data_IF_288177772328
#
_entry.id   IF_288177772328
#
_cell.length_a   1.000
_cell.length_b   1.000
_cell.length_c   1.000
_cell.angle_alpha   90.00
_cell.angle_beta   90.00
_cell.angle_gamma   90.00
#
_symmetry.space_group_name_H-M   'P 1'
#
loop_
_entity.id
_entity.type
_entity.pdbx_description
1 polymer ?
#
# COMPACT_ATOMS: atom_id res chain seq x y z
N UNK A 1 14.25 1.75 -0.44
CA UNK A 1 13.56 1.29 -1.94
C UNK A 1 12.05 1.93 -1.85
N UNK A 2 11.42 1.79 -1.06
CA UNK A 2 9.91 1.94 -1.32
C UNK A 2 9.86 3.78 -1.17
N UNK A 3 10.57 4.68 -0.64
CA UNK A 3 10.63 5.50 -0.67
C UNK A 3 10.65 6.06 -1.91
N UNK A 4 11.99 5.86 -3.12
CA UNK A 4 12.31 6.04 -4.12
C UNK A 4 10.68 5.88 -5.06
N UNK A 5 9.75 5.21 -4.43
CA UNK A 5 8.32 4.93 -5.83
C UNK A 5 7.69 6.04 -5.78
N UNK A 6 8.23 7.03 -4.51
CA UNK A 6 7.14 8.66 -4.92
C UNK A 6 7.43 9.16 -5.49
N UNK A 7 8.74 9.70 -5.90
CA UNK A 7 8.57 10.64 -7.08
C UNK A 7 8.61 9.90 -8.26
N UNK A 8 9.07 8.37 -8.47
CA UNK A 8 8.53 7.78 -9.90
C UNK A 8 7.47 7.89 -9.95
N UNK A 9 6.55 7.41 -9.29
CA UNK A 9 5.23 7.18 -9.38
C UNK A 9 4.43 8.72 -9.55
N UNK A 10 4.95 10.15 -8.93
CA UNK A 10 4.86 11.39 -9.16
C UNK A 10 5.00 11.70 -10.43
N UNK A 11 6.17 11.42 -11.03
CA UNK A 11 6.89 11.44 -12.48
C UNK A 11 5.74 11.07 -13.36
N UNK A 12 5.85 9.91 -13.45
CA UNK A 12 4.82 8.54 -14.07
C UNK A 12 3.04 9.23 -13.84
N UNK A 13 2.63 9.88 -13.09
CA UNK A 13 1.70 10.70 -13.32
C UNK A 13 1.61 12.23 -13.19
N UNK A 14 2.39 12.96 -13.86
CA UNK A 14 2.80 14.36 -14.32
C UNK A 14 3.04 13.90 -15.55
N UNK A 15 3.58 12.68 -16.27
CA UNK A 15 3.79 12.35 -17.54
C UNK A 15 2.47 12.36 -18.21
N UNK A 16 1.39 11.12 -17.53
CA UNK A 16 0.29 11.12 -17.69
C UNK A 16 -0.48 12.15 -18.12
N UNK A 17 -0.60 13.03 -16.98
CA UNK A 17 -1.59 14.25 -17.21
C UNK A 17 -1.05 14.89 -17.95
N UNK A 18 -0.13 14.80 -18.60
CA UNK A 18 0.56 15.90 -20.16
C UNK A 18 0.03 15.40 -20.84
N UNK A 19 -0.12 14.13 -21.51
CA UNK A 19 -0.25 13.41 -22.09
C UNK A 19 -1.74 13.46 -21.96
N UNK A 20 -2.59 13.31 -21.16
CA UNK A 20 -4.02 13.21 -21.29
C UNK A 20 -4.69 14.79 -21.49
N UNK A 21 -3.98 15.50 -21.47
CA UNK A 21 -4.25 17.00 -21.33
C UNK A 21 -4.71 17.43 -19.87
N UNK A 22 -4.83 16.56 -19.02
CA UNK A 22 -5.46 16.75 -17.94
C UNK A 22 -4.84 18.25 -17.25
N UNK A 23 -5.90 18.97 -16.62
CA UNK A 23 -5.36 20.45 -15.97
C UNK A 23 -4.97 20.52 -14.71
N UNK A 24 -3.59 20.45 -14.41
CA UNK A 24 -3.12 20.12 -13.42
C UNK A 24 -3.66 21.98 -12.21
N UNK A 25 -4.47 21.14 -11.54
CA UNK A 25 -5.22 22.28 -10.74
C UNK A 25 -4.77 21.79 -9.11
N UNK A 26 -4.92 22.60 -8.47
CA UNK A 26 -4.64 22.33 -6.86
C UNK A 26 -5.33 21.88 -6.03
N UNK A 27 -6.41 21.21 -6.32
CA UNK A 27 -7.57 19.72 -6.19
C UNK A 27 -6.94 18.57 -6.58
N UNK A 28 -6.33 18.56 -8.18
CA UNK A 28 -5.91 17.62 -8.29
C UNK A 28 -4.82 16.84 -7.88
N UNK A 29 -3.65 17.85 -7.54
CA UNK A 29 -2.06 17.81 -7.12
C UNK A 29 -1.98 17.56 -5.54
N UNK A 30 -3.80 18.20 -4.62
CA UNK A 30 -3.87 17.95 -3.74
C UNK A 30 -4.84 16.62 -2.88
N UNK A 31 -5.07 16.40 -3.80
CA UNK A 31 -5.72 14.51 -3.84
C UNK A 31 -4.94 13.66 -4.45
N UNK A 32 -3.43 13.94 -4.85
CA UNK A 32 -2.43 12.46 -4.41
C UNK A 32 -2.04 12.09 -2.75
N UNK A 33 -2.59 11.16 -2.51
CA UNK A 33 -2.39 10.68 -1.23
C UNK A 33 -1.06 10.01 -1.32
N UNK A 34 0.25 10.24 -0.85
CA UNK A 34 1.40 9.40 -1.25
C UNK A 34 1.30 8.04 0.02
N UNK A 35 0.34 8.18 1.13
CA UNK A 35 0.15 6.91 1.45
C UNK A 35 -0.48 5.98 0.62
N UNK A 36 -1.39 6.28 0.00
CA UNK A 36 -2.13 5.31 -1.03
C UNK A 36 -1.13 4.78 -2.27
N UNK A 37 -0.37 5.58 -2.87
CA UNK A 37 0.66 5.34 -3.27
C UNK A 37 1.81 3.99 -3.23
N UNK A 38 2.11 4.46 -2.21
CA UNK A 38 3.45 3.71 -1.66
C UNK A 38 3.17 2.29 -1.44
N UNK A 39 1.48 2.69 -0.45
CA UNK A 39 1.05 1.01 0.33
C UNK A 39 1.26 -0.35 -0.63
N UNK A 40 1.22 -0.48 -1.95
CA UNK A 40 1.35 -1.39 -2.71
C UNK A 40 2.92 -1.68 -2.49
N UNK A 41 3.69 -0.75 -2.44
CA UNK A 41 5.18 -0.93 -2.67
C UNK A 41 6.12 -1.59 -1.28
N UNK A 42 4.98 -1.01 0.10
CA UNK A 42 5.70 -1.67 1.51
C UNK A 42 5.28 -3.39 1.92
N UNK A 43 4.14 -3.52 1.08
CA UNK A 43 3.30 -4.71 1.39
C UNK A 43 4.27 -5.62 0.71
N UNK A 44 4.71 -5.44 -0.38
CA UNK A 44 5.77 -6.28 -1.69
C UNK A 44 7.10 -6.38 -0.88
N UNK A 45 7.72 -4.96 -0.19
CA UNK A 45 8.91 -5.11 0.55
C UNK A 45 8.98 -5.67 1.64
N UNK A 46 8.28 -5.46 2.69
CA UNK A 46 7.85 -6.19 3.78
C UNK A 46 7.85 -7.83 3.55
N UNK A 47 6.76 -8.29 2.91
CA UNK A 47 6.74 -9.92 2.20
C UNK A 47 8.43 -10.39 1.61
N UNK A 48 8.85 -9.57 0.97
CA UNK A 48 10.00 -9.87 0.18
C UNK A 48 11.17 -9.84 1.17
N UNK A 49 11.27 -9.31 2.16
CA UNK A 49 12.16 -9.18 3.24
C UNK A 49 11.66 -9.86 4.27
N UNK A 50 11.04 -10.30 4.51
CA UNK A 50 10.51 -11.81 5.40
C UNK A 50 10.84 -12.83 4.51
N UNK A 51 10.43 -13.29 3.14
CA UNK A 51 10.57 -14.71 2.66
C UNK A 51 12.43 -14.12 2.31
N UNK A 52 12.96 -13.90 2.36
CA UNK A 52 14.07 -14.12 2.12
C UNK A 52 15.06 -14.37 3.30
N UNK A 53 14.67 -13.60 4.56
CA UNK A 53 14.98 -13.53 6.11
C UNK A 53 14.93 -15.36 6.27
N UNK A 54 13.82 -15.54 6.13
CA UNK A 54 13.61 -16.96 6.25
C UNK A 54 14.45 -18.23 5.16
N UNK A 55 14.27 -17.55 4.30
CA UNK A 55 15.05 -18.52 3.05
C UNK A 55 16.94 -18.68 3.60
N UNK A 56 17.50 -17.11 4.10
CA UNK A 56 18.66 -16.82 5.00
C UNK A 56 19.16 -18.03 5.58
N UNK A 57 17.79 -18.38 6.52
CA UNK A 57 17.66 -18.57 8.04
C UNK A 57 17.61 -20.17 7.66
N UNK A 58 16.92 -20.64 6.66
CA UNK A 58 16.79 -22.29 6.53
C UNK A 58 18.17 -22.42 5.90
N UNK A 59 19.05 -22.00 5.15
CA UNK A 59 20.16 -21.98 4.29
C UNK A 59 21.08 -22.14 5.52
N UNK A 60 21.34 -21.02 6.29
CA UNK A 60 22.20 -20.62 6.97
C UNK A 60 23.22 -19.70 6.77
N UNK A 61 23.13 -19.56 5.38
CA UNK A 61 24.03 -18.44 4.36
C UNK A 61 23.31 -17.42 3.92
N UNK A 62 24.34 -16.46 3.00
CA UNK A 62 23.11 -15.16 2.25
C UNK A 62 23.28 -16.15 0.93
N UNK A 63 22.14 -15.90 0.56
CA UNK A 63 21.83 -16.03 -1.06
C UNK A 63 22.34 -15.41 -2.18
N UNK A 64 22.71 -16.24 -3.65
CA UNK A 64 23.07 -15.77 -4.14
C UNK A 64 22.30 -15.13 -4.90
N UNK A 65 22.84 -14.09 -5.96
CA UNK A 65 21.47 -13.00 -6.71
C UNK A 65 20.02 -14.42 -7.54
N UNK A 66 20.50 -15.33 -7.86
CA UNK A 66 19.69 -15.97 -8.71
C UNK A 66 18.49 -16.49 -7.67
N UNK A 67 19.37 -16.99 -6.09
CA UNK A 67 18.34 -17.23 -5.27
C UNK A 67 17.26 -16.18 -4.56
N UNK A 68 18.24 -15.19 -4.86
CA UNK A 68 17.08 -13.40 -4.19
C UNK A 68 15.99 -13.66 -5.30
N UNK A 69 16.38 -13.55 -6.38
CA UNK A 69 15.57 -12.80 -7.53
C UNK A 69 14.91 -13.92 -7.48
N UNK A 70 14.64 -15.41 -7.51
CA UNK A 70 13.70 -16.34 -7.37
C UNK A 70 12.41 -16.34 -5.97
N UNK A 71 13.45 -15.70 -4.88
CA UNK A 71 12.39 -15.73 -3.55
C UNK A 71 11.60 -14.70 -3.58
N UNK A 72 12.20 -13.08 -4.32
CA UNK A 72 11.54 -11.97 -4.42
C UNK A 72 10.65 -12.17 -4.98
N UNK A 73 10.86 -12.67 -5.87
CA UNK A 73 9.65 -13.10 -7.09
C UNK A 73 8.41 -13.65 -6.41
N UNK A 74 8.50 -15.25 -5.89
CA UNK A 74 7.55 -15.80 -5.09
C UNK A 74 7.04 -15.10 -3.81
N UNK A 75 7.80 -14.24 -3.30
CA UNK A 75 7.32 -12.94 -2.90
C UNK A 75 6.25 -12.33 -3.01
N UNK A 76 6.75 -11.53 -4.23
CA UNK A 76 5.78 -10.77 -5.41
C UNK A 76 4.48 -11.55 -5.61
N UNK A 77 4.95 -12.80 -6.22
CA UNK A 77 3.73 -13.56 -6.70
C UNK A 77 2.31 -13.63 -5.62
N UNK A 78 3.04 -14.00 -4.33
CA UNK A 78 2.12 -14.37 -3.31
C UNK A 78 1.19 -12.66 -2.99
N UNK A 79 1.47 -11.76 -2.87
CA UNK A 79 0.52 -10.64 -3.05
C UNK A 79 0.21 -10.06 -4.10
N UNK A 80 0.33 -10.48 -4.88
CA UNK A 80 -0.37 -9.80 -6.55
C UNK A 80 -1.98 -9.85 -6.45
N UNK A 81 -2.27 -11.25 -5.43
CA UNK A 81 -3.76 -11.01 -5.60
C UNK A 81 -4.51 -9.98 -4.54
N UNK A 82 -3.71 -10.17 -3.25
CA UNK A 82 -4.59 -9.43 -2.72
C UNK A 82 -4.27 -7.72 -3.06
N UNK A 83 -3.48 -7.49 -3.73
CA UNK A 83 -3.04 -6.01 -3.58
C UNK A 83 -3.92 -5.97 -5.09
N UNK A 84 -4.02 -6.34 -6.04
CA UNK A 84 -4.46 -6.15 -7.10
C UNK A 84 -6.33 -5.70 -6.75
N UNK A 85 -6.92 -6.69 -5.74
CA UNK A 85 -8.50 -6.22 -4.77
C UNK A 85 -8.38 -4.94 -4.57
N UNK A 86 -7.13 -4.61 -3.20
CA UNK A 86 -7.12 -3.40 -2.86
C UNK A 86 -7.16 -2.68 -3.75
N UNK A 87 -6.02 -2.25 -4.67
CA UNK A 87 -6.03 -1.40 -5.97
C UNK A 87 -7.68 -1.15 -6.30
N UNK A 88 -8.31 -2.10 -6.82
CA UNK A 88 -9.61 -1.93 -7.42
C UNK A 88 -10.67 -1.78 -7.05
N UNK A 89 -10.69 -1.92 -5.43
CA UNK A 89 -11.32 -0.80 -4.81
C UNK A 89 -11.35 0.31 -4.52
N UNK A 90 -9.79 0.78 -5.04
CA UNK A 90 -9.98 2.25 -4.31
C UNK A 90 -10.40 2.71 -5.64
N UNK A 91 -9.66 2.71 -6.89
CA UNK A 91 -9.94 2.76 -7.92
C UNK A 91 -11.67 2.83 -8.28
N UNK A 92 -12.47 1.89 -8.01
CA UNK A 92 -13.81 2.26 -8.06
C UNK A 92 -14.13 3.01 -6.95
N UNK A 93 -13.88 3.49 -6.05
CA UNK A 93 -14.44 4.70 -5.39
C UNK A 93 -14.21 6.10 -6.37
N UNK A 94 -13.59 6.13 -7.14
CA UNK A 94 -12.86 6.92 -7.66
C UNK A 94 -14.00 7.08 -8.99
N UNK A 95 -14.11 5.84 -9.61
CA UNK A 95 -15.26 6.13 -10.77
C UNK A 95 -16.28 6.98 -11.20
N UNK A 96 -17.20 6.72 -9.83
CA UNK A 96 -18.62 7.41 -10.01
C UNK A 96 -18.27 9.33 -10.04
N UNK A 97 -16.86 9.57 -9.54
CA UNK A 97 -16.25 11.06 -9.79
C UNK A 97 -16.36 11.62 -11.16
N UNK A 98 -16.13 10.72 -12.05
CA UNK A 98 -16.05 11.16 -13.80
C UNK A 98 -16.96 10.75 -14.67
N UNK A 99 -18.82 10.71 -12.92
CA UNK A 99 -19.69 10.44 -14.07
C UNK A 99 -20.01 12.01 -13.44
N UNK A 100 -20.11 12.79 -12.79
CA UNK A 100 -20.73 14.23 -12.80
C UNK A 100 -20.62 15.20 -13.96
N UNK A 101 -21.21 16.10 -13.77
CA UNK A 101 -21.28 16.96 -15.15
C UNK A 101 -21.31 18.32 -14.43
N UNK A 102 -21.09 19.60 -15.17
CA UNK A 102 -21.03 20.94 -14.50
C UNK A 102 -19.89 21.26 -14.43
N UNK A 103 -20.64 22.26 -13.12
CA UNK A 103 -18.91 22.97 -12.32
C UNK A 103 -18.27 21.78 -12.12
N UNK A 104 -19.32 20.69 -10.99
CA UNK A 104 -18.46 19.74 -10.31
C UNK A 104 -17.66 18.50 -11.15
N UNK A 105 -18.22 18.57 -12.01
CA UNK A 105 -17.28 17.41 -12.87
C UNK A 105 -16.45 17.81 -13.71
N UNK A 106 -16.10 19.45 -13.62
CA UNK A 106 -14.85 20.02 -14.34
C UNK A 106 -14.01 20.08 -12.92
N UNK A 107 -14.49 20.45 -11.93
CA UNK A 107 -13.71 20.21 -10.45
C UNK A 107 -13.33 18.50 -10.45
N UNK A 108 -13.69 17.96 -10.63
CA UNK A 108 -13.98 16.65 -10.00
C UNK A 108 -13.09 15.52 -10.80
N UNK A 109 -13.29 15.64 -12.09
CA UNK A 109 -13.14 14.73 -13.12
C UNK A 109 -11.32 14.91 -13.19
N UNK A 110 -10.96 15.54 -13.04
CA UNK A 110 -9.12 16.16 -13.50
C UNK A 110 -8.66 15.66 -12.19
N UNK A 111 -9.46 15.45 -11.10
CA UNK A 111 -8.79 14.92 -9.64
C UNK A 111 -9.06 13.59 -10.21
N UNK A 112 -9.78 12.95 -10.20
CA UNK A 112 -9.81 11.53 -10.07
C UNK A 112 -9.15 10.90 -11.21
N UNK A 113 -9.13 11.30 -12.25
CA UNK A 113 -7.79 11.16 -13.68
C UNK A 113 -6.72 10.79 -12.77
N UNK A 114 -6.42 12.25 -12.43
CA UNK A 114 -5.02 11.89 -11.42
C UNK A 114 -5.02 11.08 -11.02
N UNK A 115 -5.53 10.89 -9.91
CA UNK A 115 -5.71 9.31 -8.97
C UNK A 115 -5.67 8.35 -9.21
N UNK A 116 -6.17 7.92 -10.60
CA UNK A 116 -6.24 6.71 -11.15
C UNK A 116 -5.55 6.56 -11.82
N UNK A 117 -4.17 7.30 -12.37
CA UNK A 117 -3.01 7.44 -13.13
C UNK A 117 -2.12 7.45 -11.73
N UNK A 118 -2.16 7.95 -11.21
CA UNK A 118 -1.39 7.68 -9.99
C UNK A 118 -0.89 6.24 -9.31
N UNK A 119 -2.52 5.91 -8.83
CA UNK A 119 -2.14 4.83 -8.64
C UNK A 119 -2.52 3.13 -9.36
N UNK A 120 -2.45 3.33 -10.84
CA UNK A 120 -2.11 2.63 -11.72
C UNK A 120 -0.69 2.04 -11.87
N UNK A 121 0.12 3.88 -11.98
CA UNK A 121 1.55 4.02 -12.64
C UNK A 121 2.14 3.01 -10.84
N UNK A 122 1.59 3.64 -9.97
CA UNK A 122 2.18 3.25 -8.59
C UNK A 122 2.02 1.50 -8.43
N UNK A 123 0.85 1.10 -8.95
CA UNK A 123 0.82 -0.66 -8.90
C UNK A 123 1.29 -1.19 -9.49
N UNK A 124 2.06 -0.73 -10.97
CA UNK A 124 2.99 -0.94 -11.62
C UNK A 124 4.52 -1.21 -11.04
N UNK A 125 4.58 0.25 -10.97
CA UNK A 125 6.28 0.17 -10.29
C UNK A 125 5.97 -0.43 -8.54
N UNK A 126 4.98 -1.09 -8.19
CA UNK A 126 5.10 -1.76 -7.47
C UNK A 126 5.63 -3.45 -7.09
N UNK A 127 4.84 -3.78 -9.00
CA UNK A 127 5.45 -5.14 -9.11
C UNK A 127 6.43 -5.65 -9.97
N UNK A 128 7.29 -4.35 -10.38
CA UNK A 128 8.05 -4.69 -11.41
C UNK A 128 9.05 -3.45 -10.95
N UNK A 129 9.44 -2.52 -9.95
CA UNK A 129 10.45 -1.70 -9.76
C UNK A 129 11.14 -2.18 -8.50
N UNK A 130 10.07 -2.16 -7.37
CA UNK A 130 10.29 -2.50 -6.49
C UNK A 130 11.04 -4.19 -5.91
N UNK A 131 10.28 -5.32 -7.16
CA UNK A 131 11.29 -6.36 -6.59
C UNK A 131 12.67 -6.51 -7.10
N UNK A 132 12.56 -5.78 -8.11
CA UNK A 132 14.24 -5.89 -8.87
C UNK A 132 15.38 -5.01 -7.87
N UNK A 133 14.87 -3.73 -7.08
CA UNK A 133 15.55 -3.06 -6.52
C UNK A 133 15.98 -3.90 -5.25
N UNK A 134 14.78 -5.26 -4.74
CA UNK A 134 15.41 -5.38 -3.55
C UNK A 134 16.17 -6.28 -3.98
N UNK A 135 15.94 -7.41 -5.05
CA UNK A 135 17.04 -8.51 -5.07
C UNK A 135 18.15 -7.99 -5.59
N UNK A 136 18.75 -6.74 -5.90
CA UNK A 136 19.54 -5.98 -6.34
C UNK A 136 20.48 -5.50 -5.08
N UNK A 137 19.65 -4.68 -4.70
CA UNK A 137 19.88 -3.78 -3.16
C UNK A 137 20.29 -4.37 -1.85
N UNK A 138 19.44 -5.24 -1.69
CA UNK A 138 19.52 -6.36 -0.94
C UNK A 138 20.95 -7.52 -1.01
N UNK A 139 21.68 -7.16 -0.82
CA UNK A 139 22.57 -8.41 -0.21
C UNK A 139 23.05 -8.79 0.68
N UNK A 140 23.11 -8.25 2.39
CA UNK A 140 23.32 -8.17 3.32
C UNK A 140 22.65 -9.36 3.91
N UNK A 141 22.74 -9.89 5.20
CA UNK A 141 22.38 -10.46 6.19
C UNK A 141 20.33 -10.30 6.32
N UNK A 142 19.40 -10.35 6.27
CA UNK A 142 18.48 -9.37 6.38
C UNK A 142 17.97 -10.43 7.83
N UNK A 143 18.47 -9.57 8.90
CA UNK A 143 17.89 -9.69 10.10
C UNK A 143 16.68 -9.25 10.36
N UNK A 144 15.55 -9.85 10.92
CA UNK A 144 14.36 -9.15 11.50
C UNK A 144 14.36 -8.48 13.09
N UNK A 145 15.40 -7.51 13.18
CA UNK A 145 15.60 -6.80 14.25
C UNK A 145 14.10 -6.33 14.89
N UNK A 146 13.21 -6.54 15.33
CA UNK A 146 12.06 -6.01 15.81
C UNK A 146 12.85 -4.87 16.85
N UNK A 147 12.32 -3.72 15.76
CA UNK A 147 12.57 -2.34 16.86
C UNK A 147 12.03 -2.39 18.57
N UNK A 148 12.52 -1.73 19.32
CA UNK A 148 12.21 -1.92 20.80
C UNK A 148 11.06 -0.93 20.77
N UNK A 149 10.43 -0.01 19.99
CA UNK A 149 9.10 0.56 19.70
C UNK A 149 8.12 -0.64 19.56
N UNK A 150 8.75 -1.49 18.33
CA UNK A 150 6.95 -2.54 17.77
C UNK A 150 7.27 -3.68 19.20
N UNK A 151 8.05 -3.43 19.51
CA UNK A 151 8.23 -4.87 20.88
C UNK A 151 7.34 -4.17 21.91
N UNK A 152 7.67 -3.06 22.30
CA UNK A 152 6.74 -2.35 23.27
C UNK A 152 5.03 -2.00 22.92
N UNK A 153 5.04 -1.12 21.47
CA UNK A 153 3.42 -1.50 21.17
C UNK A 153 2.78 -3.19 20.83
N UNK A 154 3.73 -3.96 20.72
CA UNK A 154 2.61 -5.10 20.29
C UNK A 154 2.66 -5.96 22.03
N UNK A 155 3.42 -5.12 22.83
CA UNK A 155 3.65 -5.82 24.05
C UNK A 155 1.72 -5.37 24.45
N UNK A 156 1.83 -4.09 24.57
CA UNK A 156 0.82 -3.39 24.73
C UNK A 156 -0.71 -3.57 23.92
N UNK A 157 -0.53 -4.08 22.37
CA UNK A 157 -1.54 -4.39 22.06
C UNK A 157 -2.01 -5.48 22.27
N UNK A 158 -1.49 -6.74 22.73
CA UNK A 158 -1.33 -7.70 22.48
C UNK A 158 -2.40 -8.25 23.84
N UNK A 159 -2.23 -7.54 24.99
CA UNK A 159 -3.59 -7.65 26.00
C UNK A 159 -5.22 -7.77 25.41
N UNK A 160 -5.07 -6.49 24.72
CA UNK A 160 -6.41 -5.84 24.29
C UNK A 160 -6.90 -6.77 23.05
N UNK A 161 -6.10 -7.08 22.06
CA UNK A 161 -6.68 -8.20 21.22
C UNK A 161 -7.22 -9.55 21.34
N UNK A 162 -6.11 -10.30 22.69
CA UNK A 162 -6.78 -11.48 23.48
C UNK A 162 -7.72 -11.45 24.39
N UNK A 163 -8.11 -10.11 24.44
CA UNK A 163 -9.63 -9.68 25.18
C UNK A 163 -10.37 -9.59 24.79
N UNK A 164 -10.47 -8.93 23.33
CA UNK A 164 -11.19 -8.61 22.29
C UNK A 164 -11.93 -9.73 21.72
N UNK A 165 -10.66 -11.06 21.55
CA UNK A 165 -11.13 -12.16 20.58
C UNK A 165 -11.93 -12.50 21.34
N UNK A 166 -11.79 -13.12 22.97
CA UNK A 166 -12.20 -13.67 23.89
C UNK A 166 -13.54 -13.27 24.17
N UNK A 167 -13.92 -12.03 23.84
CA UNK A 167 -15.38 -11.61 23.84
C UNK A 167 -15.61 -10.81 22.57
N UNK A 168 -16.06 -11.83 21.77
CA UNK A 168 -16.36 -10.76 20.44
C UNK A 168 -17.76 -10.47 20.67
N UNK A 169 -19.05 -10.46 21.28
CA UNK A 169 -20.53 -10.12 21.64
C UNK A 169 -20.12 -8.88 22.25
N UNK A 170 -19.16 -8.58 23.31
CA UNK A 170 -18.88 -7.10 23.65
C UNK A 170 -18.56 -6.67 22.86
N UNK A 171 -17.66 -6.52 22.21
CA UNK A 171 -17.02 -5.48 21.38
C UNK A 171 -17.92 -5.27 19.98
N UNK A 172 -18.57 -6.29 19.35
CA UNK A 172 -19.88 -6.18 18.31
C UNK A 172 -20.86 -5.07 19.08
N UNK A 173 -21.57 -5.64 20.63
CA UNK A 173 -22.29 -4.39 21.08
C UNK A 173 -21.67 -3.47 21.58
N UNK A 174 -20.61 -3.40 21.77
CA UNK A 174 -19.84 -1.96 22.18
C UNK A 174 -19.68 -1.39 20.94
N UNK A 175 -19.61 -1.85 19.61
CA UNK A 175 -19.45 -1.07 18.15
C UNK A 175 -20.80 -0.75 17.76
N UNK A 176 -21.75 -1.44 18.00
CA UNK A 176 -23.39 -0.97 17.56
C UNK A 176 -23.75 0.17 18.83
N UNK A 177 -23.21 -0.02 19.74
CA UNK A 177 -23.76 1.39 21.11
C UNK A 177 -23.08 2.65 20.19
N UNK A 178 -21.83 2.55 20.35
CA UNK A 178 -20.94 3.76 20.12
C UNK A 178 -21.83 4.46 18.12
N UNK A 179 -22.03 3.22 17.51
CA UNK A 179 -22.74 3.66 16.32
C UNK A 179 -24.17 4.35 16.75
N UNK A 180 -24.39 3.87 17.12
CA UNK A 180 -26.22 4.24 17.59
C UNK A 180 -26.13 5.64 18.33
N UNK A 181 -24.96 6.24 19.36
CA UNK A 181 -24.98 7.00 20.18
C UNK A 181 -24.00 8.18 18.76
N UNK A 182 -23.65 7.68 17.84
CA UNK A 182 -22.57 9.01 17.07
C UNK A 182 -23.93 9.10 15.83
N UNK A 183 -24.89 8.20 15.47
CA UNK A 183 -26.19 8.52 15.04
C UNK A 183 -27.49 9.47 15.67
N UNK A 184 -27.24 9.40 16.50
CA UNK A 184 -27.99 9.97 18.08
C UNK A 184 -27.71 11.48 17.74
N UNK A 185 -26.25 11.89 17.54
CA UNK A 185 -25.58 13.17 18.19
C UNK A 185 -25.78 13.95 16.43
N UNK A 186 -26.35 13.15 15.27
CA UNK A 186 -26.49 13.75 14.00
C UNK A 186 -27.64 14.12 13.80
#
# INVERSE_FOLDING_TARGET
ITAAVIPIAMLVTATGMVQGRISANLMSLGALDFGLIVDGAVIITENSLRLLAERQHQLGRQLTLGERLSTVTAASEEMIKPSVYGQMIIILVYVPLLTFTGVEGKMFEPMALTVIIALVGAFVLSLTFVPAMIAIVITGTVREKESALIRILKQAYQPILSGAIARPGAVTLGSIVLFAAAAALF
#
